data_IF_151901709018
#
_entry.id   IF_151901709018
#
_cell.length_a   1.000
_cell.length_b   1.000
_cell.length_c   1.000
_cell.angle_alpha   90.00
_cell.angle_beta   90.00
_cell.angle_gamma   90.00
#
_symmetry.space_group_name_H-M   'P 1'
#
loop_
_entity.id
_entity.type
_entity.pdbx_description
1 polymer ?
#
# COMPACT_ATOMS: atom_id res chain seq x y z
N UNK A 1 27.16 -25.08 -79.94
CA UNK A 1 27.00 -24.89 -78.64
C UNK A 1 25.92 -24.25 -78.32
N UNK A 2 24.74 -24.44 -79.07
CA UNK A 2 23.03 -23.75 -78.41
C UNK A 2 22.55 -24.86 -77.20
N UNK A 3 22.80 -25.86 -77.38
CA UNK A 3 22.70 -27.34 -76.45
C UNK A 3 22.95 -27.17 -75.08
N UNK A 4 23.67 -26.60 -75.20
CA UNK A 4 24.69 -26.46 -73.64
C UNK A 4 23.69 -25.43 -72.84
N UNK A 5 23.25 -24.53 -73.34
CA UNK A 5 22.96 -23.20 -73.12
C UNK A 5 21.33 -23.38 -72.53
N UNK A 6 20.99 -24.67 -73.03
CA UNK A 6 19.46 -24.61 -72.95
C UNK A 6 19.12 -25.44 -71.49
N UNK A 7 20.28 -26.56 -71.94
CA UNK A 7 19.83 -27.36 -70.08
C UNK A 7 20.63 -26.38 -69.32
N UNK A 8 21.04 -25.20 -69.05
CA UNK A 8 21.30 -24.44 -67.98
C UNK A 8 20.09 -23.33 -67.82
N UNK A 9 19.60 -22.82 -68.33
CA UNK A 9 18.46 -22.44 -68.19
C UNK A 9 16.90 -23.14 -67.80
N UNK A 10 17.05 -24.34 -68.06
CA UNK A 10 15.50 -25.59 -67.70
C UNK A 10 16.51 -25.84 -66.11
N UNK A 11 17.85 -25.68 -65.48
CA UNK A 11 18.25 -26.17 -64.37
C UNK A 11 17.84 -24.97 -63.40
N UNK A 12 18.00 -23.80 -63.65
CA UNK A 12 17.72 -22.34 -63.42
C UNK A 12 16.24 -22.41 -63.00
N UNK A 13 15.41 -22.70 -64.07
CA UNK A 13 13.98 -22.14 -63.68
C UNK A 13 13.52 -23.77 -62.54
N UNK A 14 13.71 -24.46 -62.57
CA UNK A 14 13.42 -25.76 -61.81
C UNK A 14 13.74 -25.26 -60.33
N UNK A 15 15.00 -24.39 -59.49
CA UNK A 15 15.28 -24.00 -58.14
C UNK A 15 14.54 -22.78 -58.22
N UNK A 16 13.73 -22.06 -58.74
CA UNK A 16 13.02 -21.21 -58.29
C UNK A 16 11.23 -21.73 -58.31
N UNK A 17 11.24 -22.73 -58.45
CA UNK A 17 10.11 -23.29 -57.71
C UNK A 17 9.48 -24.15 -56.71
N UNK A 18 10.90 -24.11 -56.04
CA UNK A 18 11.14 -24.88 -54.78
C UNK A 18 10.98 -23.89 -53.43
N UNK A 19 10.92 -22.31 -54.03
CA UNK A 19 10.81 -21.34 -52.80
C UNK A 19 9.77 -21.57 -51.74
N UNK A 20 8.54 -21.68 -53.05
CA UNK A 20 6.97 -20.99 -52.83
C UNK A 20 6.47 -21.94 -51.67
N UNK A 21 7.00 -23.29 -51.12
CA UNK A 21 6.11 -24.19 -50.44
C UNK A 21 6.37 -24.42 -48.97
N UNK A 22 7.65 -23.23 -48.01
CA UNK A 22 7.32 -22.85 -47.21
C UNK A 22 5.73 -22.99 -46.94
N UNK A 23 5.64 -24.17 -45.73
CA UNK A 23 4.20 -23.94 -44.46
C UNK A 23 4.17 -22.54 -44.10
N UNK A 24 2.46 -21.62 -43.97
CA UNK A 24 2.58 -20.62 -43.49
C UNK A 24 3.02 -21.29 -41.97
N UNK A 25 4.74 -19.73 -41.73
CA UNK A 25 4.44 -20.25 -40.68
C UNK A 25 3.25 -19.54 -39.56
N UNK A 26 3.01 -20.40 -38.72
CA UNK A 26 1.91 -19.76 -37.77
C UNK A 26 2.09 -19.13 -36.96
N UNK A 27 1.68 -17.44 -37.24
CA UNK A 27 1.89 -16.27 -36.89
C UNK A 27 2.34 -16.71 -34.87
N UNK A 28 3.66 -16.36 -34.45
CA UNK A 28 3.84 -16.61 -32.98
C UNK A 28 2.85 -15.86 -32.37
N UNK A 29 2.19 -16.71 -30.90
CA UNK A 29 1.19 -15.76 -30.80
C UNK A 29 2.07 -14.25 -29.83
N UNK A 30 1.92 -13.03 -30.03
CA UNK A 30 2.54 -11.99 -29.83
C UNK A 30 2.58 -12.11 -27.87
N UNK A 31 3.64 -11.94 -27.44
CA UNK A 31 3.68 -11.92 -26.45
C UNK A 31 2.33 -10.87 -25.47
N UNK A 32 2.23 -11.70 -23.97
CA UNK A 32 0.88 -10.68 -23.75
C UNK A 32 2.11 -9.59 -23.16
N UNK A 33 1.31 -8.19 -23.23
CA UNK A 33 2.08 -7.20 -22.36
C UNK A 33 1.73 -7.02 -21.25
N UNK A 34 0.77 -7.67 -20.60
CA UNK A 34 0.47 -7.42 -19.37
C UNK A 34 1.13 -8.92 -18.66
N UNK A 35 1.42 -10.30 -18.83
CA UNK A 35 2.48 -10.76 -18.53
C UNK A 35 3.16 -11.37 -19.26
N UNK A 36 4.54 -12.09 -18.34
CA UNK A 36 4.11 -12.91 -17.13
C UNK A 36 4.48 -11.62 -16.49
N UNK A 37 4.41 -11.44 -14.57
CA UNK A 37 4.64 -10.37 -13.94
C UNK A 37 5.67 -11.04 -12.98
N UNK A 38 6.49 -10.58 -12.39
CA UNK A 38 7.72 -11.33 -11.17
C UNK A 38 7.18 -9.68 -10.17
N UNK A 39 7.22 -10.20 -8.72
CA UNK A 39 7.59 -9.49 -7.30
C UNK A 39 8.47 -9.98 -6.43
N UNK A 40 9.29 -10.07 -6.47
CA UNK A 40 9.72 -10.73 -5.33
C UNK A 40 10.18 -11.98 -5.99
N UNK A 41 9.55 -13.09 -5.00
CA UNK A 41 9.51 -14.30 -5.30
C UNK A 41 8.47 -14.82 -5.69
N UNK A 42 7.24 -13.78 -6.29
CA UNK A 42 5.81 -14.44 -6.74
C UNK A 42 6.21 -13.70 -8.28
N UNK A 43 6.06 -15.16 -9.48
CA UNK A 43 5.56 -15.13 -10.88
C UNK A 43 4.52 -15.57 -11.16
N UNK A 44 3.67 -14.21 -11.78
CA UNK A 44 2.35 -14.88 -12.12
C UNK A 44 2.35 -14.71 -13.98
N UNK A 45 1.86 -15.74 -14.64
CA UNK A 45 1.60 -15.85 -16.32
C UNK A 45 0.63 -15.50 -17.06
N UNK A 46 -0.55 -15.26 -15.88
CA UNK A 46 -1.38 -14.55 -15.95
C UNK A 46 -2.15 -13.65 -14.41
N UNK A 47 -2.98 -13.46 -14.85
CA UNK A 47 -3.84 -12.78 -14.10
C UNK A 47 -4.84 -13.53 -13.01
N UNK A 48 -4.58 -13.48 -11.64
CA UNK A 48 -4.80 -14.39 -10.80
C UNK A 48 -6.31 -14.57 -10.86
N UNK A 49 -6.68 -15.82 -10.81
CA UNK A 49 -8.10 -16.27 -11.05
C UNK A 49 -9.28 -15.73 -9.31
N UNK A 50 -8.50 -15.59 -8.56
CA UNK A 50 -8.87 -15.26 -7.11
C UNK A 50 -7.65 -15.10 -6.26
N UNK A 51 -8.49 -14.16 -5.29
CA UNK A 51 -6.84 -13.33 -4.18
C UNK A 51 -7.58 -13.30 -2.83
N UNK A 52 -6.78 -13.96 -1.74
CA UNK A 52 -6.85 -13.82 -0.60
C UNK A 52 -5.86 -12.97 -0.10
N UNK A 53 -6.78 -12.37 1.13
CA UNK A 53 -5.65 -11.14 1.68
C UNK A 53 -5.78 -11.52 3.28
N UNK A 54 -4.54 -11.41 3.63
CA UNK A 54 -4.74 -11.72 5.00
C UNK A 54 -4.30 -10.55 6.38
N UNK A 55 -4.20 -9.56 5.14
CA UNK A 55 -3.97 -8.30 6.37
C UNK A 55 -4.95 -7.50 5.57
N UNK A 56 -5.21 -6.05 6.73
CA UNK A 56 -5.83 -4.67 6.41
C UNK A 56 -5.36 -3.77 5.10
N UNK A 57 -4.28 -3.90 5.49
CA UNK A 57 -3.29 -2.86 4.49
C UNK A 57 -3.39 -2.91 2.93
N UNK A 58 -2.86 -4.65 2.50
CA UNK A 58 -3.43 -5.24 1.17
C UNK A 58 -4.48 -5.69 0.89
N UNK A 59 -5.75 -5.95 1.89
CA UNK A 59 -6.84 -5.71 1.72
C UNK A 59 -7.54 -4.17 0.53
N UNK A 60 -6.97 -2.90 1.38
CA UNK A 60 -7.53 -1.77 0.97
C UNK A 60 -6.67 -1.47 -0.18
N UNK A 61 -5.76 -1.92 -0.19
CA UNK A 61 -5.42 -1.47 -1.12
C UNK A 61 -5.50 -2.04 -2.83
N UNK A 62 -5.60 -3.19 -2.53
CA UNK A 62 -6.50 -4.14 -3.72
C UNK A 62 -8.07 -3.24 -4.22
N UNK A 63 -8.47 -2.31 -2.83
CA UNK A 63 -9.82 -1.75 -3.34
C UNK A 63 -9.45 -0.45 -3.96
N UNK A 64 -8.64 0.06 -3.41
CA UNK A 64 -8.14 1.05 -4.11
C UNK A 64 -7.55 1.33 -5.57
N UNK A 65 -6.84 0.40 -5.73
CA UNK A 65 -6.66 -0.56 -7.08
C UNK A 65 -7.67 -0.60 -7.74
N UNK A 66 -8.38 -0.75 -7.63
CA UNK A 66 -10.11 -0.68 -8.60
C UNK A 66 -10.49 -2.92 -8.67
N UNK A 67 -9.54 -3.48 -8.17
CA UNK A 67 -9.65 -4.49 -7.99
C UNK A 67 -10.00 -5.73 -6.69
N UNK A 68 -10.96 -4.93 -6.25
CA UNK A 68 -12.02 -5.44 -5.10
C UNK A 68 -12.61 -6.64 -5.09
N UNK A 69 -12.86 -7.00 -6.83
CA UNK A 69 -14.08 -7.78 -7.12
C UNK A 69 -13.11 -9.38 -7.14
N UNK A 70 -11.91 -8.95 -7.24
CA UNK A 70 -10.72 -10.47 -7.30
C UNK A 70 -10.74 -10.86 -5.86
N UNK A 71 -10.75 -10.13 -4.54
CA UNK A 71 -11.21 -10.76 -3.01
C UNK A 71 -12.21 -11.79 -2.97
N UNK A 72 -12.04 -12.75 -3.04
CA UNK A 72 -12.46 -14.39 -2.78
C UNK A 72 -12.74 -14.17 -1.07
N UNK A 73 -11.89 -13.65 -0.63
CA UNK A 73 -11.36 -13.73 0.85
C UNK A 73 -10.76 -12.41 1.50
N UNK A 74 -10.85 -12.18 3.29
CA UNK A 74 -10.24 -11.56 3.38
C UNK A 74 -9.93 -11.66 5.07
N UNK A 75 -8.64 -11.39 5.78
CA UNK A 75 -8.75 -11.54 7.14
C UNK A 75 -9.69 -10.91 8.22
N UNK A 76 -9.89 -11.52 9.32
CA UNK A 76 -10.89 -10.97 10.29
C UNK A 76 -10.85 -9.63 10.41
N UNK A 77 -9.52 -9.22 10.64
CA UNK A 77 -9.15 -8.21 11.11
C UNK A 77 -9.60 -6.78 9.79
N UNK A 78 -9.58 -6.95 8.29
CA UNK A 78 -10.30 -6.42 7.17
C UNK A 78 -11.66 -6.34 7.40
N UNK A 79 -11.64 -4.93 8.19
CA UNK A 79 -13.14 -3.97 8.25
C UNK A 79 -13.34 -2.99 7.40
N UNK A 80 -12.09 -2.54 6.21
CA UNK A 80 -12.04 -1.21 5.37
C UNK A 80 -12.04 -1.55 4.13
N UNK A 81 -12.62 -1.53 2.60
CA UNK A 81 -13.63 -0.23 3.07
C UNK A 81 -15.16 -1.51 3.27
N UNK A 82 -16.17 -0.78 3.96
CA UNK A 82 -17.42 -2.04 4.24
C UNK A 82 -17.67 -2.72 3.21
N UNK A 83 -17.27 -2.69 2.17
CA UNK A 83 -17.34 -4.15 1.36
C UNK A 83 -16.33 -5.03 2.21
N UNK A 84 -15.49 -4.90 2.06
CA UNK A 84 -14.31 -5.58 2.29
C UNK A 84 -14.65 -6.59 3.80
N UNK A 85 -15.54 -5.70 4.51
CA UNK A 85 -16.20 -6.42 5.83
C UNK A 85 -17.31 -7.63 5.61
N UNK A 86 -18.01 -7.72 4.08
CA UNK A 86 -18.66 -8.45 3.86
C UNK A 86 -18.24 -9.44 2.69
N UNK A 87 -16.67 -9.86 2.95
CA UNK A 87 -16.05 -10.69 2.32
C UNK A 87 -15.72 -12.18 3.67
N UNK A 88 -15.67 -13.66 2.82
CA UNK A 88 -15.92 -14.35 3.13
C UNK A 88 -14.09 -14.28 4.48
N UNK A 89 -14.33 -14.76 5.76
CA UNK A 89 -13.51 -14.64 6.72
C UNK A 89 -12.37 -16.05 6.34
N UNK A 90 -11.27 -15.84 6.21
CA UNK A 90 -10.04 -16.71 5.96
C UNK A 90 -9.13 -16.60 7.24
N UNK A 91 -9.16 -16.02 8.59
CA UNK A 91 -8.55 -16.61 9.37
C UNK A 91 -7.78 -15.00 9.65
N UNK A 92 -6.48 -15.24 10.03
CA UNK A 92 -5.10 -14.13 10.19
C UNK A 92 -4.02 -14.58 9.49
N UNK A 93 -2.65 -13.93 9.22
CA UNK A 93 -1.78 -14.33 9.06
C UNK A 93 -0.89 -15.64 9.43
N UNK A 94 -1.30 -15.48 10.92
CA UNK A 94 -0.66 -16.31 12.31
C UNK A 94 -1.87 -17.66 12.60
N UNK A 95 -2.52 -17.68 11.98
CA UNK A 95 -4.24 -18.67 11.95
C UNK A 95 -5.14 -18.70 10.99
N UNK A 96 -4.27 -18.75 9.43
CA UNK A 96 -5.07 -19.07 8.36
C UNK A 96 -6.48 -20.17 8.36
N UNK A 97 -7.20 -19.81 7.86
CA UNK A 97 -8.02 -20.79 7.63
C UNK A 97 -7.86 -21.79 6.05
N UNK A 98 -7.06 -22.59 6.13
CA UNK A 98 -6.31 -23.41 5.41
C UNK A 98 -7.54 -23.81 4.17
N UNK A 99 -8.34 -24.69 5.20
CA UNK A 99 -9.82 -25.12 3.93
C UNK A 99 -10.52 -24.17 3.46
N UNK A 100 -11.01 -23.07 3.65
CA UNK A 100 -11.64 -22.10 3.35
C UNK A 100 -10.77 -21.58 2.25
N UNK A 101 -9.41 -21.21 2.20
CA UNK A 101 -8.88 -20.37 1.57
C UNK A 101 -8.21 -21.37 0.39
N UNK A 102 -8.25 -22.97 0.11
CA UNK A 102 -8.29 -23.55 -0.54
C UNK A 102 -9.45 -24.17 -1.65
N UNK A 103 -10.47 -23.53 -0.69
CA UNK A 103 -12.19 -23.96 -0.86
C UNK A 103 -12.34 -22.94 -2.04
N UNK A 104 -11.70 -21.81 -1.77
CA UNK A 104 -11.58 -19.88 -2.61
C UNK A 104 -11.34 -20.42 -4.28
N UNK A 105 -10.21 -21.42 -4.29
CA UNK A 105 -9.55 -20.92 -5.10
C UNK A 105 -8.34 -20.50 -5.55
N UNK A 106 -8.30 -19.36 -4.68
CA UNK A 106 -7.17 -18.20 -4.45
C UNK A 106 -5.96 -19.15 -5.31
N UNK A 107 -5.10 -18.15 -6.16
CA UNK A 107 -4.16 -18.43 -6.77
C UNK A 107 -2.92 -17.47 -5.86
N UNK A 108 -3.48 -16.40 -5.56
CA UNK A 108 -2.80 -15.22 -5.04
C UNK A 108 -3.28 -15.28 -3.17
N UNK A 109 -2.16 -14.82 -2.44
CA UNK A 109 -2.25 -14.94 -0.87
C UNK A 109 -1.37 -13.64 -0.57
N UNK A 110 -2.50 -12.84 -0.26
CA UNK A 110 -1.61 -11.65 0.30
C UNK A 110 -1.21 -10.81 1.37
N UNK A 111 0.08 -10.71 2.07
CA UNK A 111 0.35 -10.91 3.43
C UNK A 111 0.74 -9.25 3.41
N UNK A 112 1.11 -8.62 5.11
CA UNK A 112 1.99 -7.54 5.08
C UNK A 112 3.31 -7.85 6.09
N UNK A 113 3.33 -9.01 6.70
CA UNK A 113 4.22 -9.83 7.14
C UNK A 113 4.39 -11.41 7.11
N UNK A 114 5.50 -11.81 7.10
CA UNK A 114 5.79 -13.18 6.54
C UNK A 114 5.07 -14.04 7.68
N UNK A 115 4.67 -15.28 6.68
CA UNK A 115 3.80 -16.14 6.77
C UNK A 115 4.89 -17.38 8.35
N UNK A 116 4.56 -18.12 8.61
CA UNK A 116 5.63 -19.01 9.45
C UNK A 116 5.53 -20.43 7.88
N UNK A 117 6.46 -20.88 8.18
CA UNK A 117 6.88 -21.63 7.34
C UNK A 117 6.16 -22.45 7.14
N UNK A 118 5.35 -23.25 7.87
CA UNK A 118 4.34 -23.86 7.73
C UNK A 118 2.84 -23.84 6.81
N UNK A 119 2.55 -22.45 6.92
CA UNK A 119 1.54 -22.02 6.65
C UNK A 119 1.89 -21.61 5.18
N UNK A 120 3.19 -20.97 4.82
CA UNK A 120 3.73 -20.54 3.51
C UNK A 120 3.78 -21.89 2.80
N UNK A 121 4.47 -23.30 2.73
CA UNK A 121 4.59 -24.43 2.07
C UNK A 121 2.97 -25.07 1.91
N UNK A 122 2.20 -24.98 2.87
CA UNK A 122 0.99 -25.72 2.72
C UNK A 122 0.04 -24.48 1.61
N UNK A 123 -0.20 -23.34 1.79
CA UNK A 123 -0.58 -22.58 0.54
C UNK A 123 -0.14 -22.60 -0.72
N UNK A 124 1.63 -22.96 -0.95
CA UNK A 124 2.04 -23.10 -2.06
C UNK A 124 1.51 -24.72 -2.23
N UNK A 125 1.74 -25.80 -1.56
CA UNK A 125 1.12 -27.17 -1.84
C UNK A 125 -0.66 -26.80 -2.65
N UNK A 126 -1.49 -25.85 -2.44
CA UNK A 126 -2.23 -25.68 -2.97
C UNK A 126 -2.57 -25.20 -4.07
N UNK A 127 -1.44 -24.73 -4.69
CA UNK A 127 -1.19 -24.03 -5.69
C UNK A 127 -0.91 -22.44 -6.02
N UNK A 128 -1.22 -21.71 -4.45
CA UNK A 128 -1.21 -20.47 -4.28
C UNK A 128 0.16 -19.72 -4.28
N UNK A 129 0.36 -18.37 -4.76
CA UNK A 129 2.10 -17.77 -4.33
C UNK A 129 1.34 -16.77 -3.65
N UNK A 130 2.60 -17.01 -2.60
CA UNK A 130 2.39 -15.47 -1.73
C UNK A 130 2.87 -14.26 -1.38
N UNK A 131 2.59 -13.45 -1.98
CA UNK A 131 3.29 -12.01 -1.91
C UNK A 131 3.39 -11.58 -0.53
N UNK A 132 4.54 -11.23 -0.08
CA UNK A 132 4.50 -9.96 1.31
C UNK A 132 5.04 -8.79 0.80
N UNK A 133 3.82 -7.95 1.54
CA UNK A 133 4.18 -6.76 1.20
C UNK A 133 4.50 -5.81 2.55
N UNK A 134 5.74 -5.85 2.86
CA UNK A 134 6.22 -5.38 4.59
C UNK A 134 5.80 -3.74 3.93
N UNK A 135 5.45 -3.31 5.55
CA UNK A 135 5.84 -1.60 5.64
C UNK A 135 6.51 -0.87 5.27
N UNK A 136 6.21 0.16 4.37
CA UNK A 136 7.44 1.05 3.67
C UNK A 136 7.77 2.49 4.90
N UNK A 137 8.50 2.39 4.59
CA UNK A 137 9.34 3.60 5.64
C UNK A 137 8.93 5.40 4.93
N UNK A 138 8.74 5.26 3.70
CA UNK A 138 8.75 6.47 2.99
C UNK A 138 6.95 6.47 1.98
N UNK A 139 6.57 7.51 1.65
CA UNK A 139 5.75 7.69 0.87
C UNK A 139 5.87 6.98 -0.68
N UNK A 140 7.56 6.97 -1.10
CA UNK A 140 7.69 5.97 -2.08
C UNK A 140 7.63 4.52 -2.43
N UNK A 141 8.27 4.34 -1.19
CA UNK A 141 7.75 2.69 -0.79
C UNK A 141 7.00 2.53 -1.18
N UNK A 142 5.55 2.95 -0.08
CA UNK A 142 3.77 2.72 -0.06
C UNK A 142 3.81 3.00 -1.89
N UNK A 143 3.89 4.05 -2.78
CA UNK A 143 4.16 3.78 -4.20
C UNK A 143 4.06 2.80 -5.10
N UNK A 144 5.55 2.34 -4.75
CA UNK A 144 6.26 0.73 -5.05
C UNK A 144 5.38 -0.26 -4.64
N UNK A 145 4.81 -0.56 -3.25
CA UNK A 145 3.80 -1.50 -2.96
C UNK A 145 2.63 -1.55 -3.75
N UNK A 146 2.23 0.06 -3.96
CA UNK A 146 0.54 -0.19 -4.87
C UNK A 146 1.22 -0.57 -6.68
N UNK A 147 2.40 -0.23 -7.38
CA UNK A 147 2.69 -1.07 -8.37
C UNK A 147 2.99 -2.32 -8.36
N UNK A 148 4.15 -2.75 -7.47
CA UNK A 148 4.09 -4.13 -7.26
C UNK A 148 2.77 -5.16 -6.98
N UNK A 149 1.40 -4.61 -6.38
CA UNK A 149 0.61 -5.33 -6.62
C UNK A 149 -0.25 -4.90 -7.37
N UNK A 150 -0.74 -3.58 -7.93
CA UNK A 150 -1.46 -3.52 -9.19
C UNK A 150 -0.75 -4.47 -10.56
N UNK A 151 0.33 -4.32 -10.93
CA UNK A 151 1.59 -5.66 -11.94
C UNK A 151 0.71 -6.92 -11.52
N UNK A 152 0.85 -7.45 -10.27
CA UNK A 152 0.31 -8.91 -9.97
C UNK A 152 -1.53 -8.99 -10.39
N UNK A 153 -2.11 -8.04 -9.84
CA UNK A 153 -3.39 -8.33 -10.13
C UNK A 153 -4.13 -8.03 -11.60
N UNK A 154 -3.06 -6.76 -12.24
CA UNK A 154 -3.78 -6.77 -13.66
C UNK A 154 -2.68 -6.88 -14.85
N UNK A 155 -1.42 -6.79 -14.61
CA UNK A 155 -0.33 -7.29 -15.55
C UNK A 155 0.78 -5.60 -15.36
N UNK A 156 1.22 -5.54 -16.75
CA UNK A 156 2.46 -4.70 -16.58
C UNK A 156 1.91 -3.18 -17.00
N UNK A 157 0.95 -3.22 -18.01
CA UNK A 157 0.33 -1.57 -18.34
C UNK A 157 -1.21 -1.77 -17.45
N UNK A 158 -2.07 -2.48 -18.05
CA UNK A 158 -3.05 -1.83 -17.15
C UNK A 158 -3.14 -2.04 -15.16
N UNK A 159 -2.13 -2.85 -14.66
CA UNK A 159 -2.17 -2.76 -13.17
C UNK A 159 -1.18 -1.62 -12.95
N UNK A 160 -0.09 -1.65 -13.45
CA UNK A 160 0.59 -0.49 -13.38
C UNK A 160 0.11 1.36 -13.67
N UNK A 161 -0.93 1.31 -14.59
CA UNK A 161 -1.76 2.22 -14.48
C UNK A 161 -2.47 2.62 -13.58
N UNK A 162 -3.57 1.91 -13.13
CA UNK A 162 -3.63 1.76 -11.94
C UNK A 162 -3.34 2.18 -10.88
N UNK A 163 -1.97 1.45 -10.67
CA UNK A 163 -1.00 2.28 -9.58
C UNK A 163 0.14 3.60 -9.57
N UNK A 164 -0.65 3.85 -10.81
CA UNK A 164 0.00 5.58 -11.21
C UNK A 164 -1.07 6.22 -10.71
N UNK A 165 -2.46 5.71 -10.93
CA UNK A 165 -3.53 6.72 -10.60
C UNK A 165 -3.26 6.89 -8.94
N UNK A 166 -3.50 5.54 -8.23
CA UNK A 166 -3.26 5.83 -7.35
C UNK A 166 -2.08 6.77 -6.36
N UNK A 167 -0.52 6.31 -7.04
CA UNK A 167 0.04 7.25 -6.56
C UNK A 167 -0.29 9.11 -6.77
N UNK A 168 -0.50 8.90 -8.09
CA UNK A 168 -1.32 10.70 -8.37
C UNK A 168 -2.30 10.86 -6.96
N UNK A 169 -3.24 10.24 -6.81
CA UNK A 169 -4.06 10.43 -5.61
C UNK A 169 -3.04 10.77 -4.03
N UNK A 170 -2.74 9.93 -3.88
CA UNK A 170 -1.49 10.07 -2.87
C UNK A 170 -0.73 11.47 -2.55
N UNK A 171 -0.28 12.03 -4.22
CA UNK A 171 0.46 12.72 -4.35
C UNK A 171 -0.62 14.40 -4.13
N UNK A 172 -2.12 14.12 -4.79
CA UNK A 172 -2.94 15.52 -4.46
C UNK A 172 -3.23 15.62 -2.95
N UNK A 173 -3.69 14.43 -2.21
CA UNK A 173 -3.71 14.36 -0.79
C UNK A 173 -2.60 15.15 -0.13
N UNK A 174 -1.50 14.56 -0.22
CA UNK A 174 0.00 15.29 0.35
C UNK A 174 -0.17 16.45 -0.21
N UNK A 175 -0.21 17.10 -1.21
CA UNK A 175 -0.15 18.61 -1.16
C UNK A 175 -1.64 19.40 -1.04
N UNK A 176 -2.93 18.84 -0.38
CA UNK A 176 -4.09 19.06 0.18
C UNK A 176 -3.24 19.76 1.46
N UNK A 177 -2.86 18.52 2.10
CA UNK A 177 -2.31 18.99 3.61
C UNK A 177 -1.49 20.20 3.61
N UNK A 178 -0.04 20.06 3.02
CA UNK A 178 0.79 21.11 2.65
C UNK A 178 0.06 22.19 2.56
N UNK A 179 -1.15 22.47 1.77
CA UNK A 179 -1.92 23.85 1.08
C UNK A 179 -2.57 23.95 2.50
N UNK A 180 -3.47 23.52 3.40
CA UNK A 180 -3.97 23.75 4.77
C UNK A 180 -3.03 24.48 5.54
N UNK A 181 -1.70 24.06 5.81
CA UNK A 181 -0.66 24.58 6.62
C UNK A 181 0.03 25.47 5.98
N UNK A 182 -0.01 25.46 5.15
CA UNK A 182 0.39 27.13 4.37
C UNK A 182 0.07 28.27 4.92
N UNK A 183 -1.32 28.30 5.25
CA UNK A 183 -1.56 29.94 5.51
C UNK A 183 -0.95 30.23 6.65
N UNK A 184 -0.77 29.20 7.92
CA UNK A 184 -0.21 29.55 9.22
C UNK A 184 1.05 30.12 9.34
N UNK A 185 1.38 31.05 10.03
CA UNK A 185 2.46 31.87 10.08
C UNK A 185 3.74 31.12 11.04
N UNK A 186 3.84 30.08 11.71
CA UNK A 186 4.87 29.27 11.14
C UNK A 186 4.08 27.70 11.45
N UNK A 187 4.88 26.97 11.10
CA UNK A 187 4.84 25.70 11.19
C UNK A 187 4.25 25.00 12.61
N UNK A 188 3.42 24.45 12.69
CA UNK A 188 2.37 24.39 13.75
C UNK A 188 3.80 22.66 14.64
N UNK A 189 4.13 22.79 15.68
CA UNK A 189 4.45 21.56 16.40
C UNK A 189 3.28 20.26 16.87
N UNK A 190 3.39 19.49 16.21
CA UNK A 190 2.78 18.76 16.15
C UNK A 190 3.00 17.44 17.02
N UNK A 191 2.12 16.61 18.26
CA UNK A 191 2.90 15.29 18.88
C UNK A 191 1.40 14.61 17.93
N UNK A 192 2.14 12.84 17.80
CA UNK A 192 1.31 12.14 17.73
C UNK A 192 1.29 11.33 18.41
N UNK A 193 0.66 10.97 19.53
CA UNK A 193 0.59 9.63 20.18
C UNK A 193 -0.17 9.09 20.13
N UNK A 194 0.41 7.41 20.43
CA UNK A 194 -0.24 5.85 20.24
C UNK A 194 -0.19 5.35 21.39
N UNK A 195 0.27 6.05 22.17
CA UNK A 195 -0.14 5.25 23.63
C UNK A 195 0.41 6.62 24.72
N UNK A 196 -0.28 7.42 25.65
CA UNK A 196 0.37 8.00 26.91
C UNK A 196 1.43 7.31 27.54
N UNK A 197 2.32 7.98 28.39
CA UNK A 197 2.30 9.55 27.90
C UNK A 197 3.29 9.70 27.04
N UNK A 198 3.59 9.01 26.78
CA UNK A 198 5.38 9.29 25.95
C UNK A 198 5.84 8.46 24.69
N UNK A 199 4.58 7.57 24.38
CA UNK A 199 4.28 7.03 22.83
C UNK A 199 4.24 7.49 22.11
N UNK A 200 4.72 7.99 20.78
CA UNK A 200 4.61 9.32 20.18
C UNK A 200 5.32 9.00 18.45
N UNK A 201 4.74 9.16 17.34
CA UNK A 201 5.69 9.35 16.39
C UNK A 201 6.52 10.06 16.55
N UNK A 202 8.05 9.45 15.99
CA UNK A 202 9.49 9.85 16.12
C UNK A 202 10.16 9.82 14.45
N UNK A 203 10.93 10.35 14.47
CA UNK A 203 12.20 10.85 13.19
C UNK A 203 12.01 9.24 12.31
N UNK A 204 12.40 7.95 12.97
CA UNK A 204 12.25 7.27 12.29
C UNK A 204 10.98 6.77 11.55
N UNK A 205 10.08 6.93 12.44
CA UNK A 205 8.65 6.40 11.64
C UNK A 205 8.28 6.88 10.57
N UNK A 206 7.61 6.23 9.98
CA UNK A 206 7.03 7.03 8.66
C UNK A 206 5.86 8.03 9.52
N UNK A 207 4.79 7.80 10.25
CA UNK A 207 3.92 8.89 10.70
C UNK A 207 5.03 10.42 11.08
N UNK A 208 6.23 10.30 11.81
CA UNK A 208 6.71 11.35 12.26
C UNK A 208 7.56 11.98 10.98
N UNK A 209 7.53 11.29 9.73
CA UNK A 209 8.22 11.60 8.48
C UNK A 209 7.08 12.39 7.56
N UNK A 210 5.89 12.05 7.57
CA UNK A 210 4.55 12.27 7.15
C UNK A 210 4.34 13.47 7.87
N UNK A 211 4.22 14.10 9.00
CA UNK A 211 4.15 15.05 9.72
C UNK A 211 5.06 16.06 9.44
N UNK A 212 6.35 15.69 9.36
CA UNK A 212 7.10 16.51 8.58
C UNK A 212 7.12 17.11 6.96
N UNK A 213 6.88 15.71 6.33
CA UNK A 213 7.09 16.06 4.73
C UNK A 213 5.41 17.10 4.41
N UNK A 214 4.25 17.10 4.96
CA UNK A 214 2.86 18.11 5.08
C UNK A 214 3.43 19.72 5.85
N UNK A 215 4.78 19.19 6.70
CA UNK A 215 4.87 20.81 7.27
C UNK A 215 4.52 20.83 8.42
N UNK A 216 3.74 19.90 9.61
CA UNK A 216 4.50 20.05 10.73
C UNK A 216 5.88 20.21 11.35
N UNK A 217 6.11 20.68 12.45
CA UNK A 217 7.56 20.23 13.38
C UNK A 217 6.85 19.04 14.07
N UNK A 218 7.74 18.10 13.60
CA UNK A 218 7.11 16.92 14.72
C UNK A 218 8.03 16.60 15.95
N UNK A 219 7.25 16.71 17.33
CA UNK A 219 7.77 16.93 18.43
C UNK A 219 8.71 15.74 18.78
N UNK A 220 8.65 14.55 18.09
CA UNK A 220 9.51 13.55 18.57
C UNK A 220 10.57 13.14 17.42
N UNK A 221 11.14 14.02 16.59
CA UNK A 221 11.65 14.34 15.14
C UNK A 221 12.95 13.68 15.48
N UNK A 222 13.53 13.97 16.78
CA UNK A 222 14.76 14.03 17.22
C UNK A 222 15.14 12.51 18.26
N UNK A 223 14.00 11.95 18.28
CA UNK A 223 13.71 10.59 18.68
C UNK A 223 13.56 9.39 17.66
N UNK A 224 13.67 8.10 18.62
CA UNK A 224 13.48 6.40 17.74
C UNK A 224 12.49 5.71 18.59
N UNK A 225 11.90 4.85 17.91
CA UNK A 225 11.84 3.87 18.09
C UNK A 225 10.01 4.08 18.82
N UNK A 226 9.34 5.07 18.40
CA UNK A 226 8.51 5.38 19.20
C UNK A 226 8.27 6.08 20.95
N UNK A 227 9.57 6.87 21.01
CA UNK A 227 9.69 6.62 22.21
C UNK A 227 10.23 8.40 22.39
N UNK A 228 9.38 8.85 23.35
CA UNK A 228 9.76 10.87 23.54
C UNK A 228 10.40 10.17 25.10
N UNK A 229 11.46 10.76 25.75
CA UNK A 229 11.83 10.80 26.77
C UNK A 229 11.31 11.82 28.46
N UNK A 230 10.75 10.58 28.83
CA UNK A 230 9.96 10.82 30.33
C UNK A 230 10.80 12.12 30.93
N UNK A 231 11.63 12.36 31.11
CA UNK A 231 12.36 13.33 31.86
C UNK A 231 11.97 14.67 31.07
N UNK A 232 11.48 14.76 29.50
CA UNK A 232 11.37 15.79 28.69
C UNK A 232 10.04 16.18 28.15
N UNK A 233 8.91 15.49 28.80
CA UNK A 233 7.44 15.50 28.47
C UNK A 233 7.40 16.99 29.30
N UNK A 234 7.98 17.70 30.49
CA UNK A 234 7.60 18.79 30.68
C UNK A 234 7.73 20.22 30.52
N UNK A 235 9.03 20.06 29.38
CA UNK A 235 9.14 21.04 28.00
C UNK A 235 8.80 20.65 27.07
N UNK A 236 8.11 19.35 26.61
CA UNK A 236 7.00 19.91 25.53
C UNK A 236 5.87 20.52 25.46
N UNK A 237 5.89 21.78 24.65
CA UNK A 237 4.84 22.52 24.01
C UNK A 237 3.97 22.38 22.98
N UNK A 238 3.29 21.43 22.41
CA UNK A 238 2.64 21.05 21.18
C UNK A 238 1.70 22.08 20.85
N UNK A 239 1.64 22.79 19.29
CA UNK A 239 0.32 23.63 19.21
C UNK A 239 -1.08 22.69 18.52
N UNK A 240 -0.55 21.26 18.70
CA UNK A 240 -1.50 20.43 18.52
C UNK A 240 -1.12 18.83 18.63
N UNK A 241 -2.31 18.10 19.35
CA UNK A 241 -2.19 16.35 19.49
C UNK A 241 -3.00 15.63 19.25
N UNK A 242 -2.51 15.11 18.27
CA UNK A 242 -3.09 13.84 17.70
C UNK A 242 -3.04 12.80 18.87
N UNK A 243 -4.44 11.73 19.07
CA UNK A 243 -4.15 10.72 19.78
C UNK A 243 -4.69 9.22 18.84
N UNK A 244 -4.15 8.21 19.13
CA UNK A 244 -4.90 7.12 18.44
C UNK A 244 -6.08 6.84 18.60
N UNK A 245 -6.91 7.35 19.61
CA UNK A 245 -8.20 6.81 19.73
C UNK A 245 -8.89 8.12 20.52
N UNK A 246 -9.87 8.06 21.04
CA UNK A 246 -10.96 8.39 21.77
C UNK A 246 -10.73 8.66 23.22
N UNK A 247 -10.61 7.19 23.73
CA UNK A 247 -10.26 7.62 24.55
C UNK A 247 -8.60 8.13 25.20
N UNK A 248 -7.77 8.06 24.77
CA UNK A 248 -6.41 8.82 24.60
C UNK A 248 -6.64 10.10 24.76
N UNK A 249 -7.50 11.07 23.80
CA UNK A 249 -7.75 12.12 23.92
C UNK A 249 -8.19 12.60 25.11
N UNK A 250 -9.13 11.97 25.88
CA UNK A 250 -9.39 12.16 27.47
C UNK A 250 -8.49 12.07 29.02
N UNK A 251 -7.37 11.08 28.34
CA UNK A 251 -6.64 10.82 29.10
C UNK A 251 -5.57 12.48 29.30
N UNK A 252 -5.12 12.36 27.84
CA UNK A 252 -4.22 13.36 27.11
C UNK A 252 -4.91 14.83 28.17
N UNK A 253 -6.08 15.17 27.92
CA UNK A 253 -6.59 16.28 28.27
C UNK A 253 -6.71 16.72 30.07
N UNK A 254 -6.99 15.55 30.59
CA UNK A 254 -6.90 15.16 32.21
C UNK A 254 -5.29 14.54 32.65
N UNK A 255 -4.70 14.85 31.89
CA UNK A 255 -3.28 13.89 32.27
C UNK A 255 -2.16 15.43 33.15
N UNK A 256 -1.70 15.18 33.94
CA UNK A 256 -0.67 15.87 34.33
C UNK A 256 0.17 16.48 33.83
N UNK A 257 1.04 16.11 33.03
CA UNK A 257 2.15 16.13 31.65
C UNK A 257 1.34 16.92 30.58
N UNK A 258 -0.14 16.67 30.25
CA UNK A 258 -0.27 17.53 28.96
C UNK A 258 -1.78 19.20 29.40
N UNK A 259 -2.34 18.26 30.63
CA UNK A 259 -3.31 19.43 30.69
C UNK A 259 -2.91 20.83 30.55
N UNK A 260 -1.81 21.04 30.44
CA UNK A 260 -1.12 22.28 30.89
C UNK A 260 -0.65 23.03 29.22
N UNK A 261 -0.42 22.52 28.72
CA UNK A 261 0.31 22.41 27.25
C UNK A 261 -0.87 23.24 26.03
N UNK A 262 0.03 24.45 25.92
CA UNK A 262 -1.23 25.11 24.37
C UNK A 262 -2.45 24.17 23.65
N UNK A 263 -1.81 23.13 23.22
CA UNK A 263 -2.65 22.25 22.47
C UNK A 263 -4.30 21.62 23.27
N UNK A 264 -3.93 21.31 24.51
CA UNK A 264 -5.31 21.19 25.65
C UNK A 264 -5.98 22.56 25.54
N UNK A 265 -5.33 23.55 25.60
CA UNK A 265 -6.06 24.75 26.68
C UNK A 265 -7.08 25.22 25.32
N UNK A 266 -6.08 25.48 23.91
CA UNK A 266 -7.27 25.78 22.84
C UNK A 266 -7.77 24.86 21.91
N UNK A 267 -7.97 23.76 23.19
CA UNK A 267 -9.04 22.53 22.37
C UNK A 267 -8.18 22.33 21.27
N UNK A 268 -7.07 21.87 20.84
CA UNK A 268 -6.54 21.68 19.94
C UNK A 268 -5.49 19.88 20.34
N UNK A 269 -6.63 19.04 20.71
CA UNK A 269 -6.81 17.76 20.47
C UNK A 269 -7.80 16.82 20.20
N UNK A 270 -7.15 15.82 18.96
CA UNK A 270 -8.34 15.13 17.83
C UNK A 270 -7.89 13.67 17.78
N UNK A 271 -8.40 12.97 18.34
CA UNK A 271 -8.27 11.30 17.74
C UNK A 271 -8.31 11.22 16.57
N UNK A 272 -7.92 10.16 16.19
CA UNK A 272 -7.41 9.98 14.53
C UNK A 272 -8.12 8.28 14.70
N UNK A 273 -8.02 8.05 13.05
CA UNK A 273 -8.04 6.37 12.88
C UNK A 273 -6.92 6.04 12.25
N UNK A 274 -5.99 5.82 13.76
CA UNK A 274 -4.79 5.20 13.42
C UNK A 274 -4.38 3.65 12.78
N UNK A 275 -5.95 2.77 12.51
CA UNK A 275 -5.74 2.15 11.65
C UNK A 275 -5.62 2.34 10.50
N UNK A 276 -5.44 3.41 9.77
CA UNK A 276 -5.44 4.09 8.59
C UNK A 276 -4.10 4.02 8.33
N UNK A 277 -2.93 4.44 9.44
CA UNK A 277 -1.70 4.46 9.08
C UNK A 277 -0.57 3.63 9.43
N UNK A 278 -1.30 2.57 10.15
CA UNK A 278 -0.98 1.08 10.28
C UNK A 278 -1.61 0.07 8.69
N UNK A 279 -2.60 0.86 7.65
CA UNK A 279 -2.38 -0.18 6.53
C UNK A 279 -1.81 0.77 5.66
N UNK A 280 -0.93 1.95 5.37
CA UNK A 280 -0.69 2.37 4.49
C UNK A 280 -1.54 2.28 3.11
N UNK A 281 -2.63 2.88 3.06
CA UNK A 281 -3.66 2.57 1.86
C UNK A 281 -3.52 4.42 1.92
N UNK A 282 -4.55 4.78 0.71
CA UNK A 282 -4.75 6.09 0.31
C UNK A 282 -5.68 6.76 1.56
N UNK A 283 -6.16 5.64 2.19
CA UNK A 283 -7.14 6.19 3.77
C UNK A 283 -5.81 7.13 4.88
N UNK A 284 -4.54 6.77 4.68
CA UNK A 284 -3.52 7.16 5.59
C UNK A 284 -3.40 8.72 5.31
N UNK A 285 -3.27 8.85 3.78
CA UNK A 285 -3.06 10.38 3.12
C UNK A 285 -4.50 11.27 3.08
N UNK A 286 -5.86 10.09 3.64
CA UNK A 286 -6.94 11.17 4.06
C UNK A 286 -7.13 11.62 5.52
N UNK A 287 -6.43 10.48 6.70
CA UNK A 287 -5.97 11.47 7.83
C UNK A 287 -5.12 12.20 7.72
N UNK A 288 -4.24 12.27 7.20
CA UNK A 288 -3.10 12.92 7.24
C UNK A 288 -3.39 14.65 6.56
N UNK A 289 -4.26 14.44 5.79
CA UNK A 289 -5.23 15.78 5.16
C UNK A 289 -6.07 16.53 6.41
N UNK A 290 -6.71 15.97 7.04
CA UNK A 290 -7.57 15.97 7.89
C UNK A 290 -7.38 16.34 9.19
N UNK A 291 -5.81 15.83 9.57
CA UNK A 291 -5.45 16.07 10.43
C UNK A 291 -4.76 17.60 10.36
N UNK A 292 -3.89 17.74 9.20
CA UNK A 292 -3.54 19.31 8.50
C UNK A 292 -5.02 20.04 9.08
N UNK A 293 -6.29 20.19 8.08
CA UNK A 293 -7.11 20.72 8.52
C UNK A 293 -7.28 21.26 9.79
N UNK A 294 -7.42 20.29 10.30
CA UNK A 294 -7.72 20.35 12.21
C UNK A 294 -6.95 21.07 12.38
N UNK A 295 -5.56 21.25 12.51
CA UNK A 295 -4.59 22.08 13.00
C UNK A 295 -4.49 23.64 12.79
N UNK A 296 -4.85 23.86 11.43
CA UNK A 296 -4.78 24.80 10.37
C UNK A 296 -6.38 25.42 11.32
N UNK A 297 -7.21 25.15 11.33
CA UNK A 297 -8.70 25.73 11.72
C UNK A 297 -8.14 26.75 13.35
N UNK A 298 -8.88 27.39 13.05
CA UNK A 298 -9.00 28.94 14.71
C UNK A 298 -9.89 28.31 15.55
N UNK A 299 -9.40 28.00 16.55
CA UNK A 299 -10.00 27.62 17.91
C UNK A 299 -11.34 28.35 18.17
N UNK A 300 -12.35 26.96 18.26
CA UNK A 300 -13.70 27.97 18.23
C UNK A 300 -13.84 28.52 19.88
N UNK A 301 -14.27 29.80 19.65
CA UNK A 301 -14.57 30.65 20.67
C UNK A 301 -15.47 30.37 22.15
#
# INVERSE_FOLDING_TARGET
MMKKLLAIAAAAMLLLTAACNRPPVDPQPKPDPEYPVTVGSVTLTEAPAAVVSLSPGTTEMVYDLGYGDLLAGVSEYCTNPSSAAAKPRMGSVYQPEMDKIKASGATLVLCTVQPTESTLTGLQQMGAQVLVLPRADTVEGIKQNYRALGSLLAGNVTGMAAAEAVGQAIDQKLAAAKTALSGLAAAPDATLLISYPYRMATGDTIEGKLLAEVGFHCSGAEYTNWLYPESELKALEPDVIFCADADEVDTVKQSYEYSVVAAVKNGKVKAIDFTAFQSQSLRMFDELAEMAEFAAATPAE
#
